data_IF_427110877553
#
_entry.id   IF_427110877553
#
_cell.length_a   1.000
_cell.length_b   1.000
_cell.length_c   1.000
_cell.angle_alpha   90.00
_cell.angle_beta   90.00
_cell.angle_gamma   90.00
#
_symmetry.space_group_name_H-M   'P 1'
#
loop_
_entity.id
_entity.type
_entity.pdbx_description
1 polymer ?
#
# COMPACT_ATOMS: atom_id res chain seq x y z
N UNK A 1 -26.10 11.87 20.95
CA UNK A 1 -24.98 12.01 22.74
C UNK A 1 -23.83 11.28 22.50
N UNK A 2 -22.83 11.91 22.67
CA UNK A 2 -21.21 11.42 22.41
C UNK A 2 -21.27 10.21 23.45
N UNK A 3 -21.12 9.05 23.43
CA UNK A 3 -20.32 7.76 24.59
C UNK A 3 -19.75 8.50 24.97
N UNK A 4 -19.71 7.87 26.50
CA UNK A 4 -18.35 8.46 27.37
C UNK A 4 -17.74 7.48 26.93
N UNK A 5 -16.29 7.84 27.42
CA UNK A 5 -15.48 6.87 27.03
C UNK A 5 -15.59 5.34 27.74
N UNK A 6 -15.93 5.00 28.88
CA UNK A 6 -16.08 3.72 29.27
C UNK A 6 -17.25 2.99 28.51
N UNK A 7 -18.15 3.99 28.22
CA UNK A 7 -19.27 2.68 27.01
C UNK A 7 -18.75 2.98 25.76
N UNK A 8 -17.85 3.67 25.11
CA UNK A 8 -17.33 3.48 24.01
C UNK A 8 -16.15 2.37 23.92
N UNK A 9 -15.34 2.05 25.09
CA UNK A 9 -14.87 1.25 25.69
C UNK A 9 -15.22 -0.52 25.19
N UNK A 10 -16.23 -0.10 26.27
CA UNK A 10 -17.30 -1.34 26.66
C UNK A 10 -18.14 -1.52 24.96
N UNK A 11 -18.36 -0.62 24.01
CA UNK A 11 -18.88 -0.95 23.14
C UNK A 11 -17.82 -1.49 21.63
N UNK A 12 -16.60 -1.04 21.80
CA UNK A 12 -15.86 -1.14 20.97
C UNK A 12 -15.59 -3.23 21.53
N UNK A 13 -14.99 -3.27 22.57
CA UNK A 13 -14.64 -4.46 23.03
C UNK A 13 -15.47 -5.82 22.84
N UNK A 14 -16.97 -4.93 23.17
CA UNK A 14 -17.88 -6.31 22.68
C UNK A 14 -17.93 -6.39 21.40
N UNK A 15 -18.18 -5.16 20.17
CA UNK A 15 -18.54 -5.58 19.11
C UNK A 15 -17.27 -6.90 18.32
N UNK A 16 -15.72 -6.11 19.08
CA UNK A 16 -14.49 -6.80 18.77
C UNK A 16 -14.62 -8.26 19.20
N UNK A 17 -14.99 -8.74 19.95
CA UNK A 17 -15.50 -10.04 20.83
C UNK A 17 -16.18 -10.72 20.14
N UNK A 18 -17.50 -9.97 19.80
CA UNK A 18 -18.34 -10.83 19.26
C UNK A 18 -18.43 -11.27 17.53
N UNK A 19 -17.57 -10.39 17.17
CA UNK A 19 -16.89 -11.15 15.68
C UNK A 19 -16.10 -12.26 15.42
N UNK A 20 -15.48 -12.46 16.31
CA UNK A 20 -14.82 -14.15 16.97
C UNK A 20 -15.05 -15.38 15.90
N UNK A 21 -16.80 -15.58 15.92
CA UNK A 21 -16.42 -16.98 14.76
C UNK A 21 -16.73 -16.32 13.50
N UNK A 22 -16.43 -15.87 12.80
CA UNK A 22 -16.50 -14.61 11.75
C UNK A 22 -15.06 -14.32 11.60
N UNK A 23 -14.28 -14.10 11.98
CA UNK A 23 -12.52 -13.85 12.40
C UNK A 23 -12.07 -15.76 12.36
N UNK A 24 -12.71 -16.75 12.72
CA UNK A 24 -12.01 -17.98 13.18
C UNK A 24 -12.47 -18.38 12.06
N UNK A 25 -13.68 -18.32 11.22
CA UNK A 25 -13.82 -18.69 9.74
C UNK A 25 -13.39 -18.44 8.66
N UNK A 26 -12.56 -17.21 8.52
CA UNK A 26 -11.80 -16.51 7.68
C UNK A 26 -10.65 -17.14 7.43
N UNK A 27 -10.43 -17.69 9.15
CA UNK A 27 -8.80 -18.19 9.14
C UNK A 27 -8.93 -19.70 8.55
N UNK A 28 -10.00 -20.34 8.90
CA UNK A 28 -10.18 -21.58 8.32
C UNK A 28 -10.37 -22.10 6.94
N UNK A 29 -10.78 -20.73 6.28
CA UNK A 29 -11.27 -20.87 4.81
C UNK A 29 -9.86 -20.79 4.16
N UNK A 30 -9.23 -20.36 4.74
CA UNK A 30 -7.90 -19.88 3.82
C UNK A 30 -6.66 -20.53 4.38
N UNK A 31 -7.21 -20.95 5.36
CA UNK A 31 -5.31 -22.14 5.83
C UNK A 31 -4.16 -21.03 6.84
N UNK A 32 -4.98 -19.55 7.25
CA UNK A 32 -4.04 -18.67 8.06
C UNK A 32 -3.97 -19.21 9.18
N UNK A 33 -3.26 -18.84 10.15
CA UNK A 33 -2.54 -18.79 11.09
C UNK A 33 -2.47 -17.38 12.01
N UNK A 34 -3.74 -16.73 12.66
CA UNK A 34 -3.38 -15.30 13.37
C UNK A 34 -4.05 -15.51 14.22
N UNK A 35 -3.72 -15.44 15.67
CA UNK A 35 -4.51 -15.85 16.86
C UNK A 35 -5.30 -14.56 17.67
N UNK A 36 -6.79 -14.77 17.41
CA UNK A 36 -7.66 -13.64 17.58
C UNK A 36 -7.34 -12.53 18.97
N UNK A 37 -6.90 -13.49 20.25
CA UNK A 37 -7.25 -12.41 21.36
C UNK A 37 -5.68 -11.41 20.95
N UNK A 38 -4.34 -11.85 20.57
CA UNK A 38 -3.17 -11.12 20.33
C UNK A 38 -4.10 -9.94 18.93
N UNK A 39 -4.46 -10.54 17.91
CA UNK A 39 -4.70 -9.20 17.26
C UNK A 39 -6.06 -8.38 17.17
N UNK A 40 -6.61 -9.17 18.15
CA UNK A 40 -7.98 -7.77 19.19
C UNK A 40 -7.27 -6.99 19.79
N UNK A 41 -6.09 -7.35 20.37
CA UNK A 41 -5.21 -6.65 21.47
C UNK A 41 -4.49 -5.52 20.79
N UNK A 42 -3.82 -5.86 19.72
CA UNK A 42 -3.80 -4.92 18.75
C UNK A 42 -4.58 -3.68 18.13
N UNK A 43 -5.38 -4.57 17.62
CA UNK A 43 -6.58 -3.39 16.90
C UNK A 43 -6.80 -2.28 18.19
N UNK A 44 -7.26 -3.06 19.45
CA UNK A 44 -7.62 -2.08 20.64
C UNK A 44 -6.83 -1.11 20.86
N UNK A 45 -5.61 -1.29 20.83
CA UNK A 45 -4.54 -0.56 21.37
C UNK A 45 -4.04 0.70 20.14
N UNK A 46 -3.99 0.30 19.17
CA UNK A 46 -4.28 1.13 17.70
C UNK A 46 -5.52 1.92 17.88
N UNK A 47 -7.07 1.37 18.27
CA UNK A 47 -8.34 2.63 18.14
C UNK A 47 -7.83 3.08 19.25
N UNK A 48 -7.24 2.88 20.28
CA UNK A 48 -7.40 3.67 21.74
C UNK A 48 -6.54 4.80 21.73
N UNK A 49 -4.90 4.47 20.79
CA UNK A 49 -4.02 5.57 20.70
C UNK A 49 -4.22 6.66 19.85
N UNK A 50 -5.68 6.62 19.14
CA UNK A 50 -6.20 7.80 18.34
C UNK A 50 -7.20 9.10 19.31
N UNK A 51 -7.21 8.76 20.88
CA UNK A 51 -7.87 9.46 21.66
C UNK A 51 -7.38 10.86 21.85
N UNK A 52 -8.27 11.66 21.86
CA UNK A 52 -8.04 13.36 21.58
C UNK A 52 -7.36 13.66 20.38
N UNK A 53 -7.27 12.88 19.48
CA UNK A 53 -7.09 12.99 17.82
C UNK A 53 -8.09 13.23 16.99
N UNK A 54 -8.74 14.35 17.16
CA UNK A 54 -9.82 14.65 15.81
C UNK A 54 -10.04 14.08 14.89
N UNK A 55 -11.12 13.42 14.41
CA UNK A 55 -11.21 12.33 12.96
C UNK A 55 -10.72 10.85 13.16
N UNK A 56 -9.69 10.82 14.49
CA UNK A 56 -8.88 9.64 14.89
C UNK A 56 -10.24 8.65 14.82
N UNK A 57 -9.68 7.30 14.66
CA UNK A 57 -9.95 6.04 15.04
C UNK A 57 -11.44 6.09 16.00
N UNK A 58 -11.55 6.64 17.20
CA UNK A 58 -11.95 6.49 18.25
C UNK A 58 -13.62 7.58 17.81
N UNK A 59 -13.30 8.31 16.54
CA UNK A 59 -14.36 9.31 16.20
C UNK A 59 -15.25 8.32 15.14
N UNK A 60 -14.76 7.71 14.50
CA UNK A 60 -15.03 6.79 13.51
C UNK A 60 -16.26 5.80 14.18
N UNK A 61 -17.35 5.41 12.85
CA UNK A 61 -18.58 4.11 13.24
C UNK A 61 -17.26 2.99 13.48
N UNK A 62 -18.17 2.49 14.81
CA UNK A 62 -17.16 1.20 15.42
C UNK A 62 -17.15 0.10 14.61
N UNK A 63 -18.38 -0.22 13.20
CA UNK A 63 -18.43 -1.11 12.44
C UNK A 63 -17.26 -0.80 11.46
N UNK A 64 -16.65 -0.01 11.11
CA UNK A 64 -15.49 0.35 10.28
C UNK A 64 -14.32 -0.41 10.82
N UNK A 65 -14.28 0.23 11.89
CA UNK A 65 -12.94 -0.20 13.05
C UNK A 65 -13.13 -2.30 12.41
N UNK A 66 -14.69 -3.11 12.77
CA UNK A 66 -14.46 -4.23 13.09
C UNK A 66 -14.69 -4.74 11.58
N UNK A 67 -15.02 -3.84 10.70
CA UNK A 67 -15.16 -4.40 9.11
C UNK A 67 -13.30 -4.19 8.67
N UNK A 68 -12.13 -3.71 8.86
CA UNK A 68 -11.17 -3.24 9.12
C UNK A 68 -10.51 -4.45 9.37
N UNK A 69 -10.83 -4.82 10.92
CA UNK A 69 -10.19 -5.57 10.97
C UNK A 69 -10.29 -7.19 10.96
N UNK A 70 -11.89 -7.49 10.10
CA UNK A 70 -11.72 -8.55 9.70
C UNK A 70 -11.40 -8.81 8.26
N UNK A 71 -11.12 -7.70 7.55
CA UNK A 71 -10.81 -7.89 6.41
C UNK A 71 -8.82 -7.83 6.13
N UNK A 72 -8.26 -7.84 7.96
CA UNK A 72 -7.20 -8.38 8.00
C UNK A 72 -6.91 -9.71 8.50
N UNK A 73 -8.01 -10.28 8.88
CA UNK A 73 -7.95 -11.70 9.33
C UNK A 73 -8.48 -12.31 7.47
N UNK A 74 -9.27 -11.98 6.74
CA UNK A 74 -9.64 -11.82 5.50
C UNK A 74 -8.40 -12.88 4.54
N UNK A 75 -7.28 -11.55 4.90
CA UNK A 75 -6.32 -11.49 4.11
C UNK A 75 -5.24 -12.33 4.32
N UNK A 76 -5.54 -12.76 6.16
CA UNK A 76 -3.95 -13.00 6.81
C UNK A 76 -2.91 -12.31 7.13
N UNK A 77 -3.07 -11.25 7.28
CA UNK A 77 -2.06 -10.10 7.59
C UNK A 77 -2.31 -9.60 8.84
N UNK A 78 -1.60 -10.09 9.91
CA UNK A 78 -1.81 -9.42 11.02
C UNK A 78 -1.65 -7.96 11.34
N UNK A 79 -2.16 -7.30 12.34
CA UNK A 79 -2.59 -5.55 12.87
C UNK A 79 -0.66 -5.23 13.94
N UNK A 80 -0.38 -6.34 13.85
CA UNK A 80 0.69 -5.89 14.99
C UNK A 80 1.80 -5.13 13.86
N UNK A 81 1.84 -3.91 14.99
CA UNK A 81 2.71 -2.71 14.33
C UNK A 81 3.97 -2.84 14.02
N UNK A 82 5.22 -4.04 14.58
CA UNK A 82 6.07 -4.18 14.28
C UNK A 82 6.37 -4.71 13.32
N UNK A 83 5.57 -5.59 12.86
CA UNK A 83 5.54 -6.59 11.38
C UNK A 83 5.52 -5.36 10.32
N UNK A 84 4.56 -4.17 10.25
CA UNK A 84 3.96 -3.06 9.67
C UNK A 84 3.60 -4.01 8.21
N UNK A 85 2.65 -5.30 8.27
CA UNK A 85 1.84 -5.81 7.15
C UNK A 85 0.92 -4.91 6.78
N UNK A 86 -0.17 -5.08 7.36
CA UNK A 86 -1.24 -3.59 7.39
C UNK A 86 -1.16 -2.70 8.89
N UNK A 87 -2.02 -2.17 8.66
CA UNK A 87 -2.04 -0.97 9.70
C UNK A 87 -3.95 -0.61 8.90
N UNK A 88 -4.70 0.30 10.74
CA UNK A 88 -5.58 1.07 9.91
C UNK A 88 -5.54 2.45 9.84
N UNK A 89 -5.98 2.63 9.06
CA UNK A 89 -6.18 4.35 9.00
C UNK A 89 -7.51 5.26 8.93
N UNK A 90 -7.08 6.29 8.84
CA UNK A 90 -8.95 7.05 8.77
C UNK A 90 -9.05 7.84 7.45
N UNK A 91 -10.02 7.84 6.98
CA UNK A 91 -10.27 8.07 5.59
C UNK A 91 -11.69 9.05 5.69
N UNK A 92 -11.96 9.90 4.92
CA UNK A 92 -13.52 10.88 4.44
C UNK A 92 -13.82 10.09 3.91
N UNK A 93 -15.33 8.90 4.29
CA UNK A 93 -15.92 8.54 3.33
C UNK A 93 -17.08 9.55 2.39
N UNK A 94 -16.98 10.27 1.15
CA UNK A 94 -17.72 10.95 0.61
C UNK A 94 -19.24 10.53 0.43
N UNK A 95 -19.49 9.21 0.68
CA UNK A 95 -20.74 7.98 0.19
C UNK A 95 -21.52 8.80 1.67
N UNK A 96 -20.51 8.23 2.94
CA UNK A 96 -21.59 8.53 3.69
C UNK A 96 -20.80 9.54 5.12
N UNK A 97 -20.50 10.70 4.45
CA UNK A 97 -20.07 12.69 4.68
C UNK A 97 -19.68 12.52 6.06
N UNK A 98 -18.53 11.00 6.21
CA UNK A 98 -18.37 11.23 7.71
C UNK A 98 -16.62 10.25 7.41
N UNK A 99 -15.76 10.98 8.21
CA UNK A 99 -14.82 9.70 8.58
C UNK A 99 -15.06 7.79 8.94
N UNK A 100 -14.25 7.07 8.33
CA UNK A 100 -14.36 5.96 8.29
C UNK A 100 -12.78 5.11 8.81
N UNK A 101 -12.99 4.33 9.73
CA UNK A 101 -11.67 3.20 9.97
C UNK A 101 -11.23 2.40 8.33
N UNK A 102 -10.21 2.41 7.81
CA UNK A 102 -10.19 1.49 6.90
C UNK A 102 -8.79 0.95 6.81
N UNK A 103 -8.76 -0.62 6.56
CA UNK A 103 -7.26 -1.44 6.79
C UNK A 103 -6.66 -0.80 4.71
N UNK A 104 -5.27 -0.40 5.68
CA UNK A 104 -4.06 -0.14 4.72
C UNK A 104 -2.90 -1.29 4.74
N UNK A 105 -2.33 -1.23 3.48
CA UNK A 105 -1.35 -2.04 3.38
C UNK A 105 -0.28 -1.34 3.40
N UNK A 106 0.51 -2.40 4.49
CA UNK A 106 2.31 -1.81 4.43
C UNK A 106 3.06 -2.52 3.20
N UNK A 107 3.92 -1.64 3.05
CA UNK A 107 4.80 -2.24 1.85
C UNK A 107 5.45 -3.93 1.80
N UNK A 108 5.51 -4.34 3.07
CA UNK A 108 6.05 -5.34 3.70
C UNK A 108 4.63 -6.79 3.65
N UNK A 109 3.17 -6.15 4.05
CA UNK A 109 2.05 -6.70 3.67
C UNK A 109 2.15 -6.85 1.93
N UNK A 110 2.20 -5.89 1.48
CA UNK A 110 2.23 -6.03 -0.42
C UNK A 110 3.30 -7.14 -0.44
N UNK A 111 4.01 -7.28 -0.13
CA UNK A 111 5.54 -7.91 -0.42
C UNK A 111 5.23 -9.85 -0.01
N UNK A 112 4.55 -10.14 1.04
CA UNK A 112 3.91 -11.06 1.82
C UNK A 112 2.82 -11.52 1.27
N UNK A 113 1.73 -10.28 0.35
CA UNK A 113 1.07 -11.20 -0.17
C UNK A 113 1.37 -11.51 -1.67
N UNK A 114 1.97 -10.77 -2.62
CA UNK A 114 2.89 -10.93 -3.66
C UNK A 114 3.63 -12.40 -3.45
N UNK A 115 4.37 -12.71 -3.01
CA UNK A 115 5.62 -13.89 -2.36
C UNK A 115 3.69 -15.11 -2.17
N UNK A 116 3.14 -15.24 -1.49
CA UNK A 116 1.82 -15.79 -1.31
C UNK A 116 1.50 -16.71 -1.89
N UNK A 117 1.36 -15.54 -3.57
CA UNK A 117 1.12 -15.90 -4.44
C UNK A 117 1.41 -17.24 -5.21
N UNK A 118 2.53 -17.68 -4.86
CA UNK A 118 3.39 -18.65 -5.58
C UNK A 118 3.72 -18.38 -7.15
N UNK A 119 3.43 -17.29 -7.67
CA UNK A 119 3.68 -16.92 -9.03
C UNK A 119 4.82 -15.96 -8.95
N UNK A 120 5.11 -15.14 -8.07
CA UNK A 120 6.35 -14.36 -7.79
C UNK A 120 7.37 -14.45 -7.56
N UNK A 121 8.72 -14.61 -8.72
CA UNK A 121 9.70 -14.97 -8.96
C UNK A 121 10.70 -14.01 -7.63
N UNK A 122 10.37 -12.58 -8.14
CA UNK A 122 11.20 -11.75 -7.22
C UNK A 122 10.26 -10.32 -7.69
N UNK A 123 10.65 -9.30 -6.91
CA UNK A 123 10.48 -7.86 -6.98
C UNK A 123 11.42 -7.07 -6.84
N UNK A 124 11.83 -6.19 -7.70
CA UNK A 124 12.70 -5.20 -7.69
C UNK A 124 12.26 -3.80 -7.71
N UNK A 125 12.31 -2.64 -6.79
CA UNK A 125 11.51 -1.28 -7.03
C UNK A 125 12.74 -0.48 -6.72
N UNK A 126 13.55 0.28 -7.85
CA UNK A 126 14.44 1.42 -7.76
C UNK A 126 13.95 2.89 -8.34
N UNK A 127 15.09 3.88 -7.97
CA UNK A 127 14.82 5.35 -8.18
C UNK A 127 15.87 5.45 -9.49
N UNK A 128 15.75 5.81 -10.41
CA UNK A 128 16.75 6.57 -11.11
C UNK A 128 16.77 8.08 -11.77
N UNK A 129 17.74 8.46 -12.27
CA UNK A 129 18.05 9.79 -12.22
C UNK A 129 18.69 10.52 -13.24
N UNK A 130 19.15 11.74 -13.82
CA UNK A 130 19.31 12.57 -15.46
C UNK A 130 20.34 11.87 -15.09
N UNK A 131 21.28 11.55 -14.79
CA UNK A 131 22.81 10.80 -15.64
C UNK A 131 22.94 9.20 -15.77
N UNK A 132 21.55 8.65 -15.08
CA UNK A 132 21.64 7.06 -14.96
C UNK A 132 21.37 6.77 -16.54
N UNK A 133 21.60 5.65 -16.85
CA UNK A 133 21.08 5.53 -18.43
C UNK A 133 19.86 4.46 -17.88
N UNK A 134 18.46 4.83 -18.18
CA UNK A 134 17.24 4.40 -18.44
C UNK A 134 16.48 4.22 -19.30
N UNK A 135 16.18 2.92 -19.67
CA UNK A 135 14.95 2.87 -20.76
C UNK A 135 13.84 1.98 -20.36
N UNK A 136 12.94 2.19 -20.41
CA UNK A 136 11.12 1.92 -20.06
C UNK A 136 11.30 0.66 -22.00
N UNK A 137 11.24 -0.48 -21.77
CA UNK A 137 11.04 -1.53 -22.64
C UNK A 137 9.30 -2.26 -22.47
N UNK A 138 8.29 -1.08 -22.21
CA UNK A 138 6.80 -1.89 -22.30
C UNK A 138 6.40 -2.53 -20.93
N UNK A 139 5.24 -2.81 -20.67
CA UNK A 139 4.53 -2.70 -19.52
C UNK A 139 5.24 -4.53 -18.73
N UNK A 140 5.13 -5.26 -20.03
CA UNK A 140 5.30 -6.72 -19.58
C UNK A 140 6.90 -6.69 -20.15
N UNK A 141 7.79 -6.06 -19.96
CA UNK A 141 9.10 -6.30 -20.10
C UNK A 141 10.55 -5.70 -18.91
N UNK A 142 11.61 -6.68 -18.77
CA UNK A 142 11.94 -6.03 -17.71
C UNK A 142 12.70 -4.36 -18.57
N UNK A 143 12.62 -3.70 -17.30
CA UNK A 143 13.72 -2.15 -17.80
C UNK A 143 15.32 -2.77 -18.32
N UNK A 144 15.28 -1.98 -18.72
CA UNK A 144 17.42 -1.34 -18.75
C UNK A 144 17.83 -0.25 -17.81
N UNK A 145 18.22 -0.50 -16.70
CA UNK A 145 18.99 0.63 -15.99
C UNK A 145 20.28 0.16 -15.55
N UNK A 146 21.03 1.26 -16.01
CA UNK A 146 22.83 1.07 -15.55
C UNK A 146 22.77 2.63 -14.61
N UNK A 147 23.84 2.32 -13.87
CA UNK A 147 25.02 3.42 -13.61
C UNK A 147 26.06 3.27 -13.37
N UNK A 148 26.75 4.37 -14.41
CA UNK A 148 28.37 4.36 -14.21
C UNK A 148 28.73 4.75 -12.72
N UNK A 149 27.94 5.54 -12.16
CA UNK A 149 28.35 6.31 -10.85
C UNK A 149 27.71 5.88 -9.42
N UNK A 150 28.29 5.22 -8.47
CA UNK A 150 27.31 4.91 -7.29
C UNK A 150 26.60 6.01 -6.26
N UNK A 151 27.17 7.31 -6.17
CA UNK A 151 27.31 8.51 -5.63
C UNK A 151 25.98 9.53 -6.00
N UNK A 152 24.87 8.81 -5.16
CA UNK A 152 23.98 9.84 -5.64
C UNK A 152 24.04 11.66 -5.77
N UNK A 153 24.70 11.99 -5.14
CA UNK A 153 24.83 13.12 -5.42
C UNK A 153 25.71 13.62 -6.78
N UNK A 154 26.16 12.80 -7.64
CA UNK A 154 26.55 12.55 -8.62
C UNK A 154 25.73 12.06 -9.66
N UNK A 155 24.57 11.55 -9.21
CA UNK A 155 23.94 11.10 -10.22
C UNK A 155 22.58 12.16 -11.20
N UNK A 156 22.86 13.40 -9.98
CA UNK A 156 21.68 14.56 -10.95
C UNK A 156 20.85 14.80 -10.02
N UNK A 157 19.43 15.33 -10.67
CA UNK A 157 17.79 15.26 -10.02
C UNK A 157 17.10 13.75 -9.84
N UNK A 158 16.46 14.00 -9.26
CA UNK A 158 15.18 12.55 -9.54
C UNK A 158 14.81 12.22 -11.28
N UNK A 159 15.20 11.46 -11.79
CA UNK A 159 14.40 11.25 -13.15
C UNK A 159 13.25 10.26 -13.39
N UNK A 160 12.86 9.63 -12.14
CA UNK A 160 11.61 8.68 -12.45
C UNK A 160 12.13 7.90 -11.10
N UNK A 161 11.39 6.53 -11.31
CA UNK A 161 11.32 5.43 -11.05
C UNK A 161 10.39 4.01 -11.31
N UNK A 162 10.86 3.04 -10.81
CA UNK A 162 10.05 1.59 -11.30
C UNK A 162 10.38 0.70 -10.27
N UNK A 163 8.95 -0.06 -10.52
CA UNK A 163 9.06 -1.29 -9.68
C UNK A 163 8.76 -2.24 -10.74
N UNK A 164 9.13 -3.47 -10.45
CA UNK A 164 8.90 -4.31 -11.57
C UNK A 164 8.81 -6.18 -11.11
N UNK A 165 8.44 -6.65 -11.51
CA UNK A 165 8.10 -8.51 -10.86
C UNK A 165 7.80 -9.20 -12.17
N UNK A 166 9.27 -9.97 -11.38
CA UNK A 166 9.63 -11.01 -12.16
C UNK A 166 8.42 -11.92 -11.77
N UNK A 167 7.93 -12.90 -12.98
CA UNK A 167 6.86 -14.52 -12.39
C UNK A 167 7.51 -15.61 -13.03
N UNK A 168 7.44 -16.39 -11.92
CA UNK A 168 8.32 -17.94 -12.43
C UNK A 168 7.85 -18.08 -13.53
N UNK A 169 7.17 -18.49 -14.41
CA UNK A 169 6.95 -18.17 -15.77
C UNK A 169 8.03 -17.09 -17.21
N UNK A 170 8.73 -17.03 -16.01
CA UNK A 170 9.49 -15.63 -16.71
C UNK A 170 9.03 -14.87 -17.36
N UNK A 171 7.63 -14.57 -17.37
CA UNK A 171 7.42 -13.23 -17.65
C UNK A 171 7.39 -11.77 -16.88
N UNK A 172 7.73 -10.79 -16.86
CA UNK A 172 7.30 -9.87 -16.54
C UNK A 172 6.61 -8.63 -16.10
N UNK A 173 6.23 -8.41 -14.84
CA UNK A 173 4.98 -7.13 -14.73
C UNK A 173 6.07 -5.49 -14.39
N UNK A 174 5.94 -5.00 -15.41
CA UNK A 174 6.44 -3.63 -15.02
C UNK A 174 5.88 -2.57 -14.89
N UNK A 175 6.04 -1.42 -13.51
CA UNK A 175 5.41 0.13 -13.48
C UNK A 175 6.21 0.68 -13.15
N UNK A 176 6.45 1.95 -13.77
CA UNK A 176 7.17 3.31 -13.92
C UNK A 176 6.53 4.35 -13.01
N UNK A 177 7.01 5.37 -12.66
CA UNK A 177 6.45 6.88 -12.21
C UNK A 177 7.45 7.72 -12.17
N UNK A 178 6.67 9.03 -12.98
CA UNK A 178 7.51 9.69 -13.32
C UNK A 178 7.39 11.05 -12.38
N UNK A 179 8.63 11.54 -12.48
CA UNK A 179 9.73 12.17 -11.56
C UNK A 179 8.57 12.83 -10.35
N UNK A 180 7.67 13.88 -11.08
CA UNK A 180 6.93 14.90 -10.56
C UNK A 180 5.78 14.07 -9.81
N UNK A 181 5.24 12.82 -10.26
CA UNK A 181 4.35 11.99 -9.21
C UNK A 181 4.93 11.85 -7.48
N UNK A 182 6.23 11.47 -7.78
CA UNK A 182 7.00 10.97 -6.48
C UNK A 182 7.25 11.97 -5.88
N UNK A 183 8.08 12.88 -6.37
CA UNK A 183 7.83 14.28 -5.64
C UNK A 183 6.90 15.02 -5.07
N UNK A 184 5.55 14.91 -5.80
CA UNK A 184 4.08 15.30 -4.99
C UNK A 184 4.10 14.39 -3.66
N UNK A 185 4.01 13.46 -3.78
CA UNK A 185 3.73 11.99 -2.63
C UNK A 185 4.88 12.31 -1.69
N UNK A 186 6.20 12.92 -1.84
CA UNK A 186 7.35 13.22 -1.03
C UNK A 186 7.29 14.35 -0.70
N UNK A 187 6.41 15.68 -1.06
CA UNK A 187 5.98 17.35 -0.45
C UNK A 187 4.86 16.49 0.53
N UNK A 188 3.91 15.90 0.17
CA UNK A 188 2.88 15.61 1.10
C UNK A 188 3.56 14.97 2.48
N UNK A 189 4.43 13.85 2.20
CA UNK A 189 4.55 13.36 3.68
C UNK A 189 5.62 14.17 4.17
N UNK A 190 6.15 15.01 4.03
CA UNK A 190 7.06 16.08 4.36
C UNK A 190 6.17 16.58 5.30
N UNK A 191 4.74 17.56 4.25
CA UNK A 191 3.87 18.19 4.96
C UNK A 191 3.32 17.66 5.75
N UNK A 192 2.97 16.32 5.85
CA UNK A 192 2.29 15.51 7.36
C UNK A 192 3.70 15.53 8.29
N UNK A 193 4.28 16.04 8.40
CA UNK A 193 5.53 16.01 9.17
C UNK A 193 6.80 14.30 9.27
N UNK A 194 6.60 13.53 8.47
CA UNK A 194 7.06 12.22 8.02
C UNK A 194 9.01 12.69 7.22
N UNK A 195 9.24 12.36 8.93
CA UNK A 195 11.00 12.89 8.86
C UNK A 195 11.80 12.12 7.77
N UNK A 196 11.30 10.92 7.29
CA UNK A 196 11.45 9.92 6.87
C UNK A 196 12.23 10.32 4.94
N UNK A 197 11.21 11.25 5.12
CA UNK A 197 11.67 12.29 3.36
C UNK A 197 12.17 13.19 3.93
N UNK A 198 12.76 13.63 4.76
CA UNK A 198 13.92 14.67 5.16
C UNK A 198 15.35 13.82 5.48
N UNK A 199 15.37 13.17 5.37
CA UNK A 199 16.71 12.41 6.01
C UNK A 199 17.23 11.50 4.50
N UNK A 200 18.39 10.60 4.87
CA UNK A 200 18.95 10.16 4.19
C UNK A 200 17.84 8.61 3.35
N UNK A 201 17.05 8.37 3.92
CA UNK A 201 16.23 7.29 4.11
C UNK A 201 15.04 7.69 2.40
N UNK A 202 15.15 9.08 2.38
CA UNK A 202 14.41 9.58 1.03
C UNK A 202 14.46 8.15 -0.08
N UNK A 203 15.43 7.79 -0.76
CA UNK A 203 14.92 6.96 -1.90
C UNK A 203 14.39 5.58 -1.07
N UNK A 204 14.71 5.07 0.00
CA UNK A 204 14.29 3.79 0.40
C UNK A 204 11.99 4.48 0.70
N UNK A 205 12.12 5.42 0.86
CA UNK A 205 10.49 5.85 1.31
C UNK A 205 10.07 5.88 -0.48
N UNK A 206 10.84 6.57 -1.65
CA UNK A 206 10.65 6.53 -3.07
C UNK A 206 9.98 5.04 -3.61
N UNK A 207 11.03 3.83 -3.15
CA UNK A 207 11.30 3.15 -3.38
C UNK A 207 9.66 2.16 -2.56
N UNK A 208 9.36 2.54 -1.42
CA UNK A 208 8.23 1.51 -1.00
C UNK A 208 6.61 2.37 -1.87
N UNK A 209 6.85 3.84 -2.17
CA UNK A 209 6.19 4.24 -3.06
C UNK A 209 5.80 3.38 -4.39
N UNK A 210 7.07 3.08 -4.68
CA UNK A 210 6.68 2.28 -6.15
C UNK A 210 6.48 1.16 -5.77
N UNK A 211 6.73 0.55 -4.86
CA UNK A 211 5.86 -1.09 -4.91
C UNK A 211 4.63 -1.10 -4.67
N UNK A 212 4.13 -0.02 -3.72
CA UNK A 212 2.30 0.31 -3.27
C UNK A 212 1.71 0.53 -4.77
N UNK A 213 2.39 1.58 -5.71
CA UNK A 213 1.77 1.81 -6.90
C UNK A 213 1.67 0.39 -8.02
N UNK A 214 2.87 -0.23 -7.79
CA UNK A 214 3.20 -1.61 -8.60
C UNK A 214 1.82 -2.86 -8.14
N UNK A 215 1.78 -2.85 -6.99
CA UNK A 215 0.90 -3.38 -6.91
C UNK A 215 -0.63 -3.76 -7.01
N UNK A 216 -0.99 -2.50 -7.36
CA UNK A 216 -2.36 -2.31 -8.08
C UNK A 216 -2.86 -2.42 -9.33
N UNK A 217 -1.37 -3.11 -10.11
CA UNK A 217 -1.25 -3.78 -11.51
C UNK A 217 -1.12 -5.04 -11.25
N UNK A 218 -0.16 -5.30 -10.62
CA UNK A 218 0.37 -6.78 -10.28
C UNK A 218 -0.56 -7.58 -9.38
N UNK A 219 -1.28 -7.21 -8.39
CA UNK A 219 -2.51 -8.32 -7.38
C UNK A 219 -3.47 -8.37 -8.65
N UNK A 220 -4.14 -7.82 -9.62
CA UNK A 220 -5.05 -8.56 -10.57
C UNK A 220 -4.29 -10.00 -11.44
N UNK A 221 -3.19 -9.52 -11.90
CA UNK A 221 -2.05 -10.50 -12.82
C UNK A 221 -2.08 -12.03 -11.88
N UNK A 222 -1.69 -11.63 -10.34
CA UNK A 222 -1.69 -12.79 -9.51
C UNK A 222 -1.94 -13.46 -8.67
N UNK A 223 -3.60 -12.44 -8.52
CA UNK A 223 -4.55 -13.18 -7.78
C UNK A 223 -5.96 -13.00 -8.24
N UNK A 224 -6.03 -13.18 -9.80
CA UNK A 224 -7.21 -13.44 -11.05
C UNK A 224 -8.31 -13.58 -9.75
N UNK A 225 -8.19 -14.95 -9.88
CA UNK A 225 -10.09 -15.79 -8.88
C UNK A 225 -9.77 -15.66 -7.77
N UNK A 226 -8.96 -14.79 -7.13
CA UNK A 226 -9.13 -14.72 -5.42
C UNK A 226 -9.74 -13.87 -5.01
N UNK A 227 -10.17 -13.89 -3.61
CA UNK A 227 -10.65 -12.54 -3.19
C UNK A 227 -9.90 -11.35 -2.43
N UNK A 228 -8.22 -11.55 -2.86
CA UNK A 228 -7.68 -10.24 -3.23
C UNK A 228 -7.56 -9.10 -4.73
N UNK A 229 -8.61 -10.50 -5.32
CA UNK A 229 -8.80 -9.25 -6.62
C UNK A 229 -10.45 -8.57 -6.18
N UNK A 230 -11.32 -8.53 -5.00
CA UNK A 230 -12.23 -7.74 -4.85
C UNK A 230 -12.27 -6.47 -4.10
N UNK A 231 -12.66 -5.33 -5.25
CA UNK A 231 -12.63 -4.38 -5.30
C UNK A 231 -12.92 -3.77 -3.66
N UNK A 232 -13.81 -3.66 -2.80
CA UNK A 232 -14.34 -3.63 -1.60
C UNK A 232 -13.17 -4.06 -0.97
N UNK A 233 -11.83 -4.91 -0.76
CA UNK A 233 -11.10 -5.50 -0.16
C UNK A 233 -10.13 -4.13 0.06
N UNK A 234 -9.58 -3.44 -1.23
CA UNK A 234 -8.54 -2.48 -1.05
C UNK A 234 -9.17 -1.21 -1.94
N UNK A 235 -10.22 -0.51 -0.79
CA UNK A 235 -10.73 0.67 -1.79
C UNK A 235 -10.12 1.89 -1.52
N UNK A 236 -8.72 2.05 -1.98
CA UNK A 236 -7.43 3.02 -1.94
C UNK A 236 -7.83 4.52 -2.68
N UNK A 237 -8.34 4.98 -2.40
CA UNK A 237 -9.25 6.20 -2.55
C UNK A 237 -7.67 7.51 -2.58
N UNK A 238 -6.57 6.64 -1.62
CA UNK A 238 -5.20 7.33 -1.86
C UNK A 238 -4.73 8.15 -3.18
N UNK A 239 -5.64 7.42 -4.43
CA UNK A 239 -4.82 7.91 -5.50
C UNK A 239 -5.79 8.13 -6.58
N UNK A 240 -6.78 8.98 -6.36
CA UNK A 240 -8.19 9.38 -7.30
C UNK A 240 -7.70 10.93 -7.85
N UNK A 241 -6.20 10.94 -8.51
CA UNK A 241 -5.51 11.86 -9.29
C UNK A 241 -5.07 11.45 -10.48
N UNK A 242 -5.03 10.15 -10.65
CA UNK A 242 -4.23 9.87 -11.89
C UNK A 242 -5.10 8.98 -12.61
N UNK A 243 -6.68 9.91 -13.07
CA UNK A 243 -7.40 9.77 -14.45
C UNK A 243 -6.22 10.21 -15.75
N UNK A 244 -5.43 9.53 -16.31
CA UNK A 244 -4.69 9.43 -17.19
C UNK A 244 -3.53 8.52 -17.09
N UNK A 245 -3.93 7.09 -16.96
CA UNK A 245 -2.77 5.93 -16.92
C UNK A 245 -2.51 5.78 -18.48
N UNK A 246 -3.54 5.70 -19.60
CA UNK A 246 -3.35 5.48 -20.68
C UNK A 246 -2.64 6.70 -21.56
N UNK A 247 -2.81 7.70 -21.32
CA UNK A 247 -2.26 9.33 -21.74
C UNK A 247 -0.88 9.22 -21.21
N UNK A 248 -0.56 8.99 -19.90
CA UNK A 248 0.79 9.22 -19.66
C UNK A 248 1.36 7.87 -20.39
N UNK A 249 1.23 6.66 -20.56
CA UNK A 249 1.87 5.48 -21.22
C UNK A 249 1.79 5.83 -22.72
N UNK A 250 1.35 6.46 -23.69
CA UNK A 250 1.34 6.59 -24.76
C UNK A 250 2.11 7.88 -24.95
N UNK A 251 2.21 8.76 -23.85
CA UNK A 251 3.14 10.49 -24.32
C UNK A 251 4.74 8.77 -23.70
N UNK A 252 4.52 8.50 -23.15
CA UNK A 252 5.87 8.29 -22.68
C UNK A 252 6.81 7.31 -24.00
N UNK A 253 5.87 6.55 -24.53
CA UNK A 253 6.00 5.56 -25.63
C UNK A 253 6.72 6.19 -26.72
N UNK A 254 5.39 7.57 -26.71
CA UNK A 254 5.97 8.81 -28.16
C UNK A 254 6.96 9.79 -27.89
N UNK A 255 7.85 9.71 -26.23
CA UNK A 255 8.59 10.31 -26.18
C UNK A 255 10.10 9.60 -26.34
N UNK A 256 9.87 8.78 -26.62
CA UNK A 256 11.05 7.95 -26.67
C UNK A 256 11.31 6.95 -28.40
N UNK A 257 9.93 6.78 -28.99
CA UNK A 257 10.25 6.66 -30.30
C UNK A 257 10.47 7.96 -30.74
N UNK A 258 10.34 9.45 -30.62
CA UNK A 258 10.67 10.14 -31.69
C UNK A 258 12.44 10.80 -31.36
N UNK A 259 13.01 10.44 -31.04
CA UNK A 259 14.41 10.19 -30.55
C UNK A 259 15.11 9.53 -31.44
N UNK A 260 14.75 8.36 -31.81
CA UNK A 260 15.38 7.18 -32.89
C UNK A 260 15.41 7.57 -34.37
N UNK A 261 15.76 8.82 -34.32
CA UNK A 261 16.20 8.72 -36.25
C UNK A 261 17.59 10.05 -36.04
#
# INVERSE_FOLDING_TARGET
MSLSLQEYQNLLYGKLTACKGQFDAYLSENGYKLDFNTELNYVYQIVMSGLNVEYSFPYTPVESVISSFLKAAKIGLSLCPTEQLCFLKTEYSESSGQYVTQLGLGYKGILKLAYRSGKVKQINANVFYEKDTFQYNGVNSKVTHTTTVLSKAMRGQLAGGYCQTELIDGSFKTTVMPPEEILAIEEQGKAMGNEAWLSVHVDQMREKTLIKRHWKTLCPCIYRDSVMNDPMLFDDQDCQHSSNQQAYEEQFESAYSREAY
#
